data_IF_596707168881
#
_entry.id   IF_596707168881
#
_cell.length_a   1.000
_cell.length_b   1.000
_cell.length_c   1.000
_cell.angle_alpha   90.00
_cell.angle_beta   90.00
_cell.angle_gamma   90.00
#
_symmetry.space_group_name_H-M   'P 1'
#
loop_
_entity.id
_entity.type
_entity.pdbx_description
1 polymer ?
#
# COMPACT_ATOMS: atom_id res chain seq x y z
N UNK A 1 6.84 7.62 1.49
CA UNK A 1 7.63 6.27 1.16
C UNK A 1 8.10 6.00 -0.12
N UNK A 2 8.60 4.58 0.14
CA UNK A 2 9.07 3.45 -0.96
C UNK A 2 8.53 2.20 -0.86
N UNK A 3 8.63 2.02 -2.48
CA UNK A 3 7.99 0.58 -2.89
C UNK A 3 8.28 -0.32 -1.94
N UNK A 4 9.83 -0.65 -1.86
CA UNK A 4 10.14 -1.66 -0.65
C UNK A 4 9.74 -1.19 0.47
N UNK A 5 9.23 -0.61 0.97
CA UNK A 5 8.89 -0.25 2.24
C UNK A 5 6.91 -1.10 2.41
N UNK A 6 6.63 -0.62 0.97
CA UNK A 6 5.43 -1.38 1.52
C UNK A 6 5.62 -2.83 1.34
N UNK A 7 6.28 -3.40 0.20
CA UNK A 7 6.31 -4.84 -0.40
C UNK A 7 6.82 -5.48 1.35
N UNK A 8 7.63 -4.95 1.99
CA UNK A 8 7.92 -5.26 3.26
C UNK A 8 7.25 -5.46 4.36
N UNK A 9 6.23 -4.67 4.71
CA UNK A 9 5.52 -4.86 4.96
C UNK A 9 4.45 -5.98 4.88
N UNK A 10 3.91 -5.93 3.17
CA UNK A 10 3.19 -7.27 2.73
C UNK A 10 3.78 -8.50 2.87
N UNK A 11 4.73 -8.32 2.84
CA UNK A 11 5.42 -9.72 2.98
C UNK A 11 5.66 -10.19 4.68
N UNK A 12 5.21 -9.49 5.47
CA UNK A 12 5.23 -9.31 7.00
C UNK A 12 3.97 -9.64 7.22
N UNK A 13 3.09 -9.14 6.38
CA UNK A 13 1.37 -8.88 6.79
C UNK A 13 0.85 -9.32 5.49
N UNK A 14 -0.25 -10.00 5.46
CA UNK A 14 -1.16 -10.52 4.26
C UNK A 14 -1.59 -8.99 3.72
N UNK A 15 -2.04 -8.10 4.73
CA UNK A 15 -3.19 -7.11 4.04
C UNK A 15 -2.16 -5.73 4.98
N UNK A 16 -2.23 -4.49 4.24
CA UNK A 16 -1.83 -3.21 4.87
C UNK A 16 -3.05 -1.99 4.64
N UNK A 17 -3.36 -0.87 4.85
CA UNK A 17 -3.82 0.24 4.45
C UNK A 17 -2.74 0.88 4.23
N UNK A 18 -2.85 1.57 3.18
CA UNK A 18 -1.82 2.85 2.42
C UNK A 18 -3.01 4.45 3.07
N UNK A 19 -2.78 5.17 3.72
CA UNK A 19 -3.23 6.49 3.15
C UNK A 19 -2.58 7.35 2.67
N UNK A 20 -3.32 8.54 1.97
CA UNK A 20 -2.74 9.15 0.75
C UNK A 20 -2.58 10.74 1.21
N UNK A 21 -2.06 11.51 0.63
CA UNK A 21 -2.11 13.22 0.83
C UNK A 21 -3.88 13.63 0.78
N UNK A 22 -4.11 12.70 -0.38
CA UNK A 22 -5.81 13.40 -0.29
C UNK A 22 -6.74 12.81 1.06
N UNK A 23 -6.71 11.89 1.44
CA UNK A 23 -6.65 11.03 3.05
C UNK A 23 -7.53 9.56 2.38
N UNK A 24 -7.38 9.20 1.30
CA UNK A 24 -7.50 8.04 0.96
C UNK A 24 -6.82 7.21 1.83
N UNK A 25 -7.94 6.35 2.49
CA UNK A 25 -7.20 5.05 2.78
C UNK A 25 -7.33 4.07 1.62
N UNK A 26 -6.72 3.16 1.52
CA UNK A 26 -6.74 2.35 0.86
C UNK A 26 -6.11 0.81 1.15
N UNK A 27 -6.64 -0.22 1.12
CA UNK A 27 -6.47 -1.65 1.27
C UNK A 27 -5.61 -2.41 0.00
N UNK A 28 -4.32 -2.60 0.66
CA UNK A 28 -3.30 -3.45 -0.33
C UNK A 28 -3.06 -4.54 0.33
N UNK A 29 -3.91 -5.75 -0.69
CA UNK A 29 -3.42 -7.60 -0.23
C UNK A 29 -2.03 -8.19 -1.01
N UNK A 30 -2.40 -7.40 -2.31
CA UNK A 30 -1.49 -7.86 -3.49
C UNK A 30 -0.85 -6.66 -4.49
N UNK A 31 0.54 -6.81 -4.63
CA UNK A 31 0.92 -5.83 -5.51
C UNK A 31 1.76 -6.39 -6.64
N UNK A 32 1.73 -5.85 -7.85
CA UNK A 32 2.81 -6.34 -9.14
C UNK A 32 3.96 -5.97 -8.50
N UNK A 33 4.92 -7.12 -9.33
CA UNK A 33 6.27 -6.98 -9.05
C UNK A 33 6.54 -6.45 -10.40
N UNK A 34 6.79 -5.09 -10.33
CA UNK A 34 7.36 -4.18 -11.45
C UNK A 34 8.47 -3.46 -10.87
N UNK A 35 9.16 -2.63 -11.75
CA UNK A 35 10.03 -1.87 -11.80
C UNK A 35 9.79 -0.29 -11.47
N UNK A 36 8.12 -0.21 -11.55
CA UNK A 36 7.69 1.52 -11.70
C UNK A 36 7.72 2.07 -10.36
N UNK A 37 8.72 2.77 -10.29
CA UNK A 37 8.98 3.63 -8.95
C UNK A 37 7.89 4.22 -8.77
N UNK A 38 7.28 5.12 -9.89
CA UNK A 38 6.31 5.84 -9.73
C UNK A 38 4.59 5.69 -9.22
N UNK A 39 4.01 4.59 -9.50
CA UNK A 39 3.17 3.82 -8.90
C UNK A 39 3.13 2.47 -8.47
N UNK A 40 2.51 2.59 -7.61
CA UNK A 40 2.00 1.18 -6.76
C UNK A 40 0.93 0.35 -7.80
N UNK A 41 1.03 -0.06 -7.79
CA UNK A 41 -0.12 -1.22 -8.67
C UNK A 41 -0.36 -1.92 -8.18
N UNK A 42 -1.66 -2.02 -7.32
CA UNK A 42 -2.28 -2.58 -6.30
C UNK A 42 -3.69 -3.92 -7.51
N UNK A 43 -3.16 -5.22 -6.98
CA UNK A 43 -3.88 -5.92 -7.76
C UNK A 43 -4.73 -6.54 -6.86
N UNK A 44 -5.53 -6.50 -5.78
CA UNK A 44 -6.10 -6.97 -4.79
C UNK A 44 -6.22 -5.85 -3.62
N UNK A 45 -7.78 -5.45 -3.17
CA UNK A 45 -8.62 -5.83 -3.79
C UNK A 45 -9.40 -6.18 -5.27
N UNK A 46 -8.84 -4.78 -5.83
CA UNK A 46 -8.93 -4.71 -7.19
C UNK A 46 -7.95 -4.18 -7.53
N UNK A 47 -7.96 -3.94 -9.27
CA UNK A 47 -7.05 -3.36 -10.14
C UNK A 47 -6.96 -1.55 -9.88
N UNK A 48 -5.73 -1.23 -9.48
CA UNK A 48 -5.67 0.39 -8.97
C UNK A 48 -3.94 0.76 -9.29
N UNK A 49 -4.35 2.04 -9.30
CA UNK A 49 -2.75 2.37 -8.92
C UNK A 49 -2.69 3.96 -8.56
N UNK A 50 -1.82 3.39 -7.51
CA UNK A 50 -1.51 4.60 -6.44
C UNK A 50 -0.39 5.66 -6.52
N UNK A 51 0.06 6.77 -6.93
CA UNK A 51 1.25 7.58 -6.95
C UNK A 51 1.85 7.37 -5.50
N UNK A 52 3.28 6.71 -5.32
CA UNK A 52 3.98 6.49 -4.44
C UNK A 52 4.40 7.60 -3.40
N UNK A 53 4.60 9.27 -4.77
CA UNK A 53 4.33 9.97 -3.67
C UNK A 53 3.65 10.57 -2.98
N UNK A 54 2.64 10.23 -2.94
CA UNK A 54 1.11 10.72 -2.33
C UNK A 54 0.63 9.88 -1.63
N UNK A 55 1.55 8.43 -0.73
CA UNK A 55 1.56 8.15 0.55
C UNK A 55 1.89 8.58 1.47
N UNK A 56 1.27 8.64 2.47
CA UNK A 56 1.74 9.59 3.50
C UNK A 56 1.58 8.95 4.77
N UNK A 57 0.87 7.72 4.77
CA UNK A 57 1.42 6.77 6.15
C UNK A 57 0.83 4.87 5.35
N UNK A 58 1.35 4.39 6.20
CA UNK A 58 1.09 2.98 6.00
C UNK A 58 0.90 2.35 7.55
N UNK A 59 0.14 1.68 7.40
CA UNK A 59 -0.74 0.95 8.98
C UNK A 59 -0.72 -0.68 8.02
N UNK A 60 0.58 -1.48 8.99
CA UNK A 60 0.99 -2.32 9.13
C UNK A 60 -0.21 -3.56 9.73
N UNK A 61 -1.09 -2.95 9.82
CA UNK A 61 -2.00 -4.10 10.45
C UNK A 61 -2.03 -4.09 12.15
N UNK A 62 -2.88 -3.32 12.51
CA UNK A 62 -3.63 -3.50 14.16
C UNK A 62 -4.77 -3.26 13.56
N UNK A 63 -5.48 -3.78 13.08
CA UNK A 63 -7.59 -3.89 12.83
C UNK A 63 -8.21 -4.05 14.18
N UNK A 64 -7.89 -4.31 15.29
CA UNK A 64 -8.58 -4.25 16.52
C UNK A 64 -8.01 -2.80 17.51
N UNK A 65 -7.68 -1.69 16.95
CA UNK A 65 -7.31 -0.67 18.24
C UNK A 65 -8.72 0.27 18.13
N UNK A 66 -10.14 -0.38 17.71
CA UNK A 66 -10.98 0.67 17.58
C UNK A 66 -11.77 -0.07 19.05
#
# INVERSE_FOLDING_TARGET
MDKQHIKEALNKHSEIIIETIEHDRITVKKIEDNDDDQYLHVLEPKDQKVEIAKITDLQENNFNQL
#
